data_IF_895043131872
#
_entry.id   IF_895043131872
#
_cell.length_a   1.000
_cell.length_b   1.000
_cell.length_c   1.000
_cell.angle_alpha   90.00
_cell.angle_beta   90.00
_cell.angle_gamma   90.00
#
_symmetry.space_group_name_H-M   'P 1'
#
loop_
_entity.id
_entity.type
_entity.pdbx_description
1 polymer ?
#
# COMPACT_ATOMS: atom_id res chain seq x y z
N UNK A 1 9.44 -3.09 -42.94
CA UNK A 1 10.44 -2.99 -41.96
C UNK A 1 9.53 -3.07 -40.65
N UNK A 2 9.19 -4.79 -40.55
CA UNK A 2 8.56 -4.72 -39.01
C UNK A 2 9.97 -4.96 -38.31
N UNK A 3 9.42 -3.71 -37.08
CA UNK A 3 10.80 -4.04 -36.19
C UNK A 3 10.15 -5.29 -35.14
N UNK A 4 11.44 -6.21 -35.32
CA UNK A 4 10.96 -7.18 -34.46
C UNK A 4 11.42 -6.61 -33.38
N UNK A 5 10.23 -6.03 -32.58
CA UNK A 5 10.87 -5.71 -30.85
C UNK A 5 11.12 -7.22 -30.04
N UNK A 6 12.30 -7.44 -29.85
CA UNK A 6 12.76 -9.00 -29.07
C UNK A 6 12.69 -8.11 -27.95
N UNK A 7 11.34 -8.21 -27.24
CA UNK A 7 11.11 -8.26 -25.53
C UNK A 7 11.76 -8.88 -25.21
N UNK A 8 13.44 -8.16 -25.08
CA UNK A 8 14.37 -9.06 -23.86
C UNK A 8 13.54 -9.27 -23.11
N UNK A 9 13.81 -10.44 -22.80
CA UNK A 9 13.24 -11.66 -21.25
C UNK A 9 13.64 -10.43 -20.07
N UNK A 10 12.50 -9.24 -19.76
CA UNK A 10 12.64 -8.56 -18.67
C UNK A 10 12.47 -9.50 -17.61
N UNK A 11 13.70 -9.08 -16.36
CA UNK A 11 13.71 -9.35 -14.97
C UNK A 11 12.09 -9.73 -14.36
N UNK A 12 11.14 -8.28 -14.92
CA UNK A 12 10.00 -8.20 -14.86
C UNK A 12 8.62 -9.60 -14.88
N UNK A 13 9.04 -10.04 -16.26
CA UNK A 13 8.43 -11.20 -16.84
C UNK A 13 8.47 -12.24 -15.64
N UNK A 14 9.29 -12.72 -15.42
CA UNK A 14 10.08 -13.79 -14.64
C UNK A 14 9.20 -13.71 -12.96
N UNK A 15 9.60 -12.19 -12.35
CA UNK A 15 8.80 -11.83 -11.27
C UNK A 15 7.56 -11.29 -11.39
N UNK A 16 6.60 -11.12 -12.52
CA UNK A 16 5.24 -11.33 -12.49
C UNK A 16 4.67 -12.59 -12.98
N UNK A 17 6.04 -13.77 -13.30
CA UNK A 17 4.93 -15.29 -13.57
C UNK A 17 4.73 -15.73 -11.84
N UNK A 18 6.21 -15.54 -11.00
CA UNK A 18 6.12 -15.60 -9.72
C UNK A 18 5.06 -15.15 -8.73
N UNK A 19 4.63 -14.25 -9.29
CA UNK A 19 3.64 -13.60 -8.48
C UNK A 19 1.92 -14.26 -9.18
N UNK A 20 1.90 -14.65 -10.44
CA UNK A 20 0.78 -15.43 -10.96
C UNK A 20 0.89 -16.68 -10.28
N UNK A 21 1.97 -17.41 -10.29
CA UNK A 21 2.17 -18.85 -9.41
C UNK A 21 1.16 -18.78 -8.03
N UNK A 22 2.29 -17.18 -6.68
CA UNK A 22 1.61 -17.54 -5.36
C UNK A 22 -0.17 -16.82 -5.53
N UNK A 23 -0.94 -16.99 -7.37
CA UNK A 23 -2.15 -16.47 -6.61
C UNK A 23 -2.33 -15.05 -6.66
N UNK A 24 -1.77 -14.25 -5.78
CA UNK A 24 -1.69 -12.74 -6.23
C UNK A 24 -2.87 -11.88 -7.07
N UNK A 25 -3.36 -10.93 -6.11
CA UNK A 25 -4.33 -10.37 -7.59
C UNK A 25 -3.54 -8.91 -7.90
N UNK A 26 -3.91 -8.73 -9.37
CA UNK A 26 -3.01 -7.38 -9.99
C UNK A 26 -2.68 -6.24 -9.15
N UNK A 27 -3.87 -5.98 -8.32
CA UNK A 27 -3.67 -4.94 -7.47
C UNK A 27 -2.56 -4.58 -6.53
N UNK A 28 -2.64 -5.88 -5.68
CA UNK A 28 -1.50 -6.41 -5.29
C UNK A 28 -0.20 -6.20 -5.67
N UNK A 29 0.04 -6.86 -6.86
CA UNK A 29 0.95 -7.10 -7.81
C UNK A 29 1.67 -5.82 -8.09
N UNK A 30 0.55 -4.77 -8.56
CA UNK A 30 0.64 -3.61 -9.48
C UNK A 30 1.51 -2.58 -8.30
N UNK A 31 0.43 -2.52 -7.15
CA UNK A 31 1.26 -1.74 -6.13
C UNK A 31 2.26 -1.95 -5.62
N UNK A 32 2.88 -3.01 -5.06
CA UNK A 32 4.38 -3.59 -4.86
C UNK A 32 4.87 -3.06 -6.21
N UNK A 33 5.02 -3.30 -7.30
CA UNK A 33 6.15 -2.90 -8.30
C UNK A 33 6.06 -1.71 -8.77
N UNK A 34 4.96 -1.02 -8.80
CA UNK A 34 4.82 0.77 -9.03
C UNK A 34 5.82 1.51 -8.87
N UNK A 35 6.43 1.22 -7.46
CA UNK A 35 7.36 1.71 -6.99
C UNK A 35 8.73 1.68 -7.19
N UNK A 36 9.27 0.64 -8.09
CA UNK A 36 10.63 0.20 -8.42
C UNK A 36 10.32 0.40 -10.35
N UNK A 37 9.42 0.68 -11.07
CA UNK A 37 9.30 0.47 -12.49
C UNK A 37 10.32 0.84 -13.29
N UNK A 38 10.41 2.32 -12.87
CA UNK A 38 11.99 3.10 -13.50
C UNK A 38 13.30 2.90 -12.81
N UNK A 39 13.38 2.02 -12.18
CA UNK A 39 14.66 1.82 -11.64
C UNK A 39 15.80 0.61 -12.47
N UNK A 40 14.56 0.18 -13.86
CA UNK A 40 15.49 -0.85 -14.46
C UNK A 40 16.49 -1.88 -13.89
N UNK A 41 16.08 -2.61 -13.03
CA UNK A 41 16.86 -2.88 -11.56
C UNK A 41 16.44 -4.51 -11.77
N UNK A 42 17.27 -5.60 -11.74
CA UNK A 42 17.37 -6.43 -12.31
C UNK A 42 16.73 -7.25 -10.77
N UNK A 43 17.05 -6.77 -9.15
CA UNK A 43 17.31 -7.18 -7.84
C UNK A 43 15.85 -6.53 -7.44
N UNK A 44 14.58 -6.10 -8.39
CA UNK A 44 13.43 -5.67 -7.67
C UNK A 44 12.70 -6.84 -6.00
N UNK A 45 12.97 -7.69 -6.22
CA UNK A 45 12.95 -9.25 -5.32
C UNK A 45 13.60 -8.70 -4.16
N UNK A 46 15.29 -8.95 -4.70
CA UNK A 46 15.97 -8.64 -3.38
C UNK A 46 15.67 -7.42 -2.74
N UNK A 47 15.54 -6.19 -3.16
CA UNK A 47 15.15 -5.03 -2.63
C UNK A 47 13.41 -5.16 -1.78
N UNK A 48 12.67 -5.70 -2.20
CA UNK A 48 11.45 -6.36 -1.49
C UNK A 48 11.72 -6.73 -0.38
N UNK A 49 11.91 -7.73 -0.40
CA UNK A 49 12.94 -8.88 0.62
C UNK A 49 13.55 -8.05 1.55
N UNK A 50 14.11 -7.54 1.09
CA UNK A 50 15.25 -6.87 2.38
C UNK A 50 14.34 -5.64 2.92
N UNK A 51 13.66 -5.27 2.56
CA UNK A 51 12.41 -3.86 3.28
C UNK A 51 11.77 -4.44 4.39
N UNK A 52 10.70 -5.81 3.57
CA UNK A 52 10.12 -6.51 4.43
C UNK A 52 10.86 -6.56 5.64
N UNK A 53 12.04 -7.73 5.75
CA UNK A 53 12.78 -8.06 6.90
C UNK A 53 13.25 -7.10 7.43
N UNK A 54 13.47 -5.90 7.22
CA UNK A 54 13.91 -4.44 8.02
C UNK A 54 12.45 -4.11 8.45
N UNK A 55 11.66 -4.19 8.18
CA UNK A 55 10.35 -3.95 8.80
C UNK A 55 9.80 -4.93 9.84
N UNK A 56 9.66 -6.00 9.45
CA UNK A 56 9.45 -6.74 10.41
C UNK A 56 10.84 -6.65 11.36
N UNK A 57 11.69 -6.76 11.64
CA UNK A 57 13.09 -6.55 12.52
C UNK A 57 12.68 -4.94 13.52
N UNK A 58 12.66 -4.37 12.52
CA UNK A 58 12.27 -2.83 13.71
C UNK A 58 10.88 -2.89 14.25
N UNK A 59 9.99 -3.38 13.95
CA UNK A 59 8.54 -3.96 14.68
C UNK A 59 8.78 -4.73 15.88
N UNK A 60 9.49 -5.34 15.64
CA UNK A 60 10.42 -6.62 16.87
C UNK A 60 10.97 -5.98 18.37
N UNK A 61 11.68 -5.26 17.36
CA UNK A 61 12.90 -4.31 18.45
C UNK A 61 12.49 -3.41 19.25
N UNK A 62 10.74 -2.40 18.61
CA UNK A 62 10.20 -1.47 19.44
C UNK A 62 9.45 -2.08 20.51
N UNK A 63 9.06 -3.51 20.56
CA UNK A 63 8.32 -4.23 21.25
C UNK A 63 9.20 -4.71 22.55
N UNK A 64 8.62 -3.55 24.02
CA UNK A 64 9.71 -4.12 24.84
C UNK A 64 8.46 -4.51 26.02
N UNK A 65 8.23 -5.50 26.90
CA UNK A 65 7.19 -5.83 27.41
C UNK A 65 6.02 -5.59 27.09
N UNK A 66 5.70 -6.11 26.14
CA UNK A 66 4.37 -5.81 25.07
C UNK A 66 3.82 -4.14 24.89
N UNK A 67 4.79 -3.39 25.10
CA UNK A 67 4.67 -2.14 25.45
C UNK A 67 5.65 -1.04 23.94
N UNK A 68 4.84 -0.82 22.96
CA UNK A 68 5.38 -0.14 22.14
C UNK A 68 6.71 1.59 22.19
N UNK A 69 7.77 1.31 22.37
CA UNK A 69 8.79 1.96 23.32
C UNK A 69 8.98 3.45 22.90
N UNK A 70 9.23 3.19 20.96
CA UNK A 70 8.87 4.30 20.06
C UNK A 70 7.97 4.88 19.34
N UNK A 71 7.53 6.29 19.30
CA UNK A 71 6.63 6.95 18.69
C UNK A 71 7.38 6.99 16.89
N UNK A 72 8.13 6.70 16.96
CA UNK A 72 8.65 6.71 15.29
C UNK A 72 8.52 5.42 14.70
N UNK A 73 7.11 4.65 14.76
CA UNK A 73 6.75 3.85 13.85
C UNK A 73 6.21 4.16 12.69
N UNK A 74 6.55 3.47 11.43
CA UNK A 74 5.63 3.90 10.39
C UNK A 74 4.08 3.13 10.43
N UNK A 75 3.34 3.49 9.85
CA UNK A 75 1.70 2.85 9.62
C UNK A 75 2.65 1.40 8.84
N UNK A 76 1.50 0.04 9.42
CA UNK A 76 1.26 -0.72 8.89
C UNK A 76 1.57 -1.24 7.11
N UNK A 77 0.09 -0.76 7.02
CA UNK A 77 -0.05 -0.53 5.53
C UNK A 77 -0.49 1.03 5.30
N UNK A 78 -0.17 1.23 3.68
CA UNK A 78 -1.08 2.93 3.20
C UNK A 78 -1.79 2.77 1.80
N UNK A 79 -2.83 3.29 1.74
CA UNK A 79 -3.23 3.21 0.72
C UNK A 79 -2.41 3.99 -0.50
N UNK A 80 -2.06 3.26 -1.56
CA UNK A 80 -1.31 3.67 -2.49
C UNK A 80 -2.76 3.86 -3.40
N UNK A 81 -2.74 5.24 -3.55
CA UNK A 81 -3.53 6.07 -4.67
C UNK A 81 -3.46 5.83 -5.82
N UNK A 82 -2.29 5.30 -7.00
CA UNK A 82 -1.96 5.29 -8.03
C UNK A 82 -3.03 3.82 -8.23
N UNK A 83 -2.67 2.81 -7.56
CA UNK A 83 -3.29 1.69 -7.14
C UNK A 83 -4.47 0.76 -6.91
N UNK A 84 -5.00 2.35 -6.49
CA UNK A 84 -6.31 2.34 -5.59
C UNK A 84 -6.02 1.18 -4.33
N UNK A 85 -5.47 0.52 -3.99
CA UNK A 85 -4.62 -0.59 -3.21
C UNK A 85 -4.34 -0.38 -1.61
N UNK A 86 -4.65 -0.80 -0.77
CA UNK A 86 -3.60 -1.18 0.71
C UNK A 86 -2.69 -1.83 0.45
N UNK A 87 -1.78 -1.52 0.44
CA UNK A 87 -0.19 -2.43 0.60
C UNK A 87 0.17 -2.35 1.74
N UNK A 88 1.63 -2.68 2.00
CA UNK A 88 2.41 -2.98 2.86
C UNK A 88 2.95 -1.43 2.88
N UNK A 89 3.31 -0.97 4.24
CA UNK A 89 4.52 0.27 4.30
C UNK A 89 5.73 -0.03 3.78
N UNK A 90 6.06 -1.15 4.25
CA UNK A 90 8.04 -1.09 3.60
C UNK A 90 7.84 -1.51 2.06
N UNK A 91 6.58 -1.49 1.02
CA UNK A 91 6.42 -1.07 0.03
C UNK A 91 7.04 0.23 -0.90
N UNK A 92 5.93 1.00 0.25
CA UNK A 92 5.80 2.74 -0.06
C UNK A 92 7.51 3.23 -0.36
N UNK A 93 7.71 4.02 -1.03
CA UNK A 93 9.09 5.23 -1.12
C UNK A 93 8.56 6.36 -0.78
N UNK A 94 7.72 6.84 -0.22
CA UNK A 94 7.29 7.99 0.36
C UNK A 94 6.62 8.25 1.57
N UNK A 95 6.63 8.74 2.63
CA UNK A 95 5.74 9.36 3.47
C UNK A 95 4.25 9.18 3.35
N UNK A 96 3.51 8.78 3.82
CA UNK A 96 2.61 8.70 3.54
C UNK A 96 1.26 10.12 4.00
N UNK A 97 0.81 10.76 2.92
CA UNK A 97 -0.47 11.84 3.86
C UNK A 97 -1.00 11.15 4.63
N UNK A 98 -1.93 11.87 6.17
CA UNK A 98 -2.82 11.19 7.10
C UNK A 98 -3.85 12.19 6.74
N UNK A 99 -4.93 11.44 6.61
CA UNK A 99 -6.40 11.44 6.40
C UNK A 99 -6.95 10.97 7.83
N UNK A 100 -7.72 11.36 8.48
CA UNK A 100 -8.27 10.67 9.93
C UNK A 100 -9.93 10.98 10.06
N UNK A 101 -11.00 10.48 10.31
CA UNK A 101 -12.14 10.75 10.83
C UNK A 101 -12.15 10.00 12.06
N UNK A 102 -11.17 9.61 13.20
CA UNK A 102 -11.55 9.38 14.41
C UNK A 102 -12.80 10.59 15.19
N UNK A 103 -12.56 12.22 14.83
CA UNK A 103 -12.98 13.11 15.65
C UNK A 103 -14.51 13.04 15.04
N UNK A 104 -15.01 12.18 14.26
CA UNK A 104 -16.26 12.61 13.97
C UNK A 104 -17.01 11.40 14.91
N UNK A 105 -18.44 11.69 15.36
CA UNK A 105 -19.51 11.20 15.86
C UNK A 105 -19.20 9.53 14.92
N UNK A 106 -20.19 8.60 15.67
CA UNK A 106 -20.53 7.28 15.06
C UNK A 106 -21.56 7.80 13.83
N UNK A 107 -22.67 8.53 14.40
CA UNK A 107 -23.88 8.50 13.93
C UNK A 107 -23.69 9.18 12.11
N UNK A 108 -22.47 9.93 12.22
CA UNK A 108 -21.91 10.75 11.02
C UNK A 108 -21.45 9.67 9.84
N UNK A 109 -20.67 8.60 10.63
CA UNK A 109 -20.26 7.81 9.74
C UNK A 109 -20.70 6.74 8.92
N UNK A 110 -20.25 6.18 8.22
CA UNK A 110 -20.97 4.90 7.14
C UNK A 110 -19.64 4.31 7.01
N UNK A 111 -20.25 2.75 7.38
CA UNK A 111 -18.89 2.13 7.04
C UNK A 111 -19.38 1.14 5.78
N UNK A 112 -18.22 1.47 4.79
CA UNK A 112 -18.10 0.97 3.83
C UNK A 112 -17.09 -0.24 3.34
N UNK A 113 -17.79 -0.95 3.00
CA UNK A 113 -16.67 -1.88 2.31
C UNK A 113 -16.19 -1.78 0.87
N UNK A 114 -15.06 -2.02 0.30
CA UNK A 114 -14.27 -1.21 -0.62
C UNK A 114 -13.36 -2.33 -1.41
N UNK A 115 -13.03 -2.72 -2.14
CA UNK A 115 -12.51 -4.13 -3.05
C UNK A 115 -10.77 -3.34 -2.82
N UNK A 116 -10.37 -2.10 -2.51
CA UNK A 116 -9.36 -1.48 -2.20
C UNK A 116 -8.53 -2.64 -1.16
N UNK A 117 -9.23 -3.02 -0.38
CA UNK A 117 -8.14 -3.76 1.01
C UNK A 117 -9.05 -5.16 0.59
N UNK A 118 -9.68 -5.70 -0.22
CA UNK A 118 -10.04 -7.10 -0.53
C UNK A 118 -11.21 -7.12 0.29
N UNK A 119 -11.87 -6.09 0.65
CA UNK A 119 -13.38 -6.18 1.33
C UNK A 119 -12.96 -6.80 2.89
N UNK A 120 -11.71 -7.19 3.10
CA UNK A 120 -11.57 -7.72 4.55
C UNK A 120 -11.96 -6.68 5.56
N UNK A 121 -12.14 -5.79 5.72
CA UNK A 121 -12.47 -4.52 6.47
C UNK A 121 -13.57 -3.60 6.49
N UNK A 122 -14.55 -3.35 6.68
CA UNK A 122 -15.22 -1.84 6.30
C UNK A 122 -14.38 -0.74 6.80
N UNK A 123 -14.51 0.42 6.00
CA UNK A 123 -13.74 1.63 5.85
C UNK A 123 -14.87 2.90 6.28
N UNK A 124 -14.81 3.46 7.52
CA UNK A 124 -15.63 4.28 8.01
C UNK A 124 -15.32 5.51 7.24
N UNK A 125 -16.09 6.21 7.17
CA UNK A 125 -16.17 7.15 6.04
C UNK A 125 -17.03 8.39 6.43
N UNK A 126 -17.23 9.51 6.59
CA UNK A 126 -18.09 10.59 6.49
C UNK A 126 -19.21 10.28 5.86
N UNK A 127 -20.31 10.68 6.24
CA UNK A 127 -21.73 9.90 5.45
C UNK A 127 -21.66 10.75 4.03
N UNK A 128 -21.58 11.76 4.01
CA UNK A 128 -21.82 12.46 2.86
C UNK A 128 -20.22 12.70 1.87
N UNK A 129 -19.01 11.89 2.52
CA UNK A 129 -17.56 10.90 1.42
C UNK A 129 -18.06 10.24 0.49
N UNK A 130 -16.95 10.22 -0.52
CA UNK A 130 -16.67 9.53 -1.29
C UNK A 130 -15.34 9.19 -1.19
N UNK A 131 -15.21 7.60 -1.24
CA UNK A 131 -13.29 7.29 -1.14
C UNK A 131 -12.73 7.85 -2.57
N UNK A 132 -13.36 8.10 -3.58
CA UNK A 132 -12.91 8.03 -5.09
C UNK A 132 -12.67 10.05 -5.12
N UNK A 133 -13.22 10.73 -4.75
CA UNK A 133 -13.19 11.82 -4.80
C UNK A 133 -12.02 12.14 -3.68
N UNK A 134 -11.89 11.58 -2.58
CA UNK A 134 -11.09 11.85 -1.76
C UNK A 134 -9.46 11.08 -2.59
N UNK A 135 -9.56 10.07 -2.98
CA UNK A 135 -8.37 9.28 -4.35
C UNK A 135 -8.09 10.71 -5.02
N UNK A 136 -9.18 11.35 -5.82
CA UNK A 136 -8.88 12.32 -6.87
C UNK A 136 -8.10 13.26 -6.69
N UNK A 137 -9.11 13.98 -5.24
CA UNK A 137 -8.51 15.31 -4.64
C UNK A 137 -7.21 15.40 -4.43
N UNK A 138 -6.35 14.03 -3.68
CA UNK A 138 -5.36 13.71 -3.05
C UNK A 138 -4.21 13.69 -4.11
N UNK A 139 -4.39 13.04 -5.13
CA UNK A 139 -4.01 12.58 -6.38
C UNK A 139 -3.37 14.12 -6.99
N UNK A 140 -4.69 15.38 -7.05
CA UNK A 140 -4.39 16.14 -7.48
C UNK A 140 -3.33 17.21 -6.58
N UNK A 141 -3.55 16.72 -5.11
CA UNK A 141 -2.42 17.37 -4.49
C UNK A 141 -0.99 16.88 -4.55
N UNK A 142 -0.86 15.88 -5.28
CA UNK A 142 0.63 15.37 -5.54
C UNK A 142 0.70 14.11 -4.41
N UNK A 143 -0.21 13.74 -3.95
CA UNK A 143 -0.28 12.68 -2.53
C UNK A 143 0.37 11.19 -3.91
N UNK A 144 0.93 10.41 -3.43
CA UNK A 144 1.14 9.07 -3.30
C UNK A 144 0.74 8.26 -2.91
N UNK A 145 0.76 8.75 -1.70
CA UNK A 145 0.47 7.20 -0.55
C UNK A 145 -0.47 8.06 0.88
N UNK A 146 -1.42 7.38 1.35
CA UNK A 146 -2.31 8.09 1.91
C UNK A 146 -2.28 7.38 3.71
N UNK A 147 -1.83 7.49 4.47
CA UNK A 147 -2.90 6.81 5.93
C UNK A 147 -4.14 7.18 6.01
N UNK A 148 -4.74 6.61 5.76
CA UNK A 148 -6.44 6.71 6.30
C UNK A 148 -6.75 5.68 7.76
N UNK A 149 -6.56 6.68 8.76
CA UNK A 149 -6.86 6.16 10.12
C UNK A 149 -7.48 4.90 9.85
N UNK A 150 -8.22 4.48 9.61
CA UNK A 150 -9.25 3.38 10.04
C UNK A 150 -8.57 2.28 9.27
N UNK A 151 -8.19 2.43 7.93
CA UNK A 151 -7.52 1.66 6.89
C UNK A 151 -6.34 0.51 7.55
N UNK A 152 -5.91 1.91 8.11
CA UNK A 152 -4.35 1.56 8.46
C UNK A 152 -4.12 1.05 10.20
N UNK A 153 -5.26 1.04 11.06
CA UNK A 153 -5.31 0.73 12.54
C UNK A 153 -5.82 -0.56 12.76
N UNK A 154 -6.58 -1.16 12.45
CA UNK A 154 -8.23 -1.78 12.50
C UNK A 154 -7.17 -3.56 11.20
N UNK A 155 -6.02 -3.54 11.43
CA UNK A 155 -4.92 -5.02 11.24
C UNK A 155 -4.74 -6.04 12.09
N UNK A 156 -5.43 -7.30 11.88
CA UNK A 156 -4.52 -8.60 12.68
C UNK A 156 -3.00 -8.94 12.23
#
# INVERSE_FOLDING_TARGET
>A
LSTLYTVETCPLSTFLEDYIEKGYDFGTVYGRLRPFWYLHSTNIEDKLQAREAWDQQMRLDVLVNDKIISPLIPPRRVWDLYSNWVIPWWVARRYPQAISHAWMDKKDRKDVHMPINECEWPVPMPRDADLNLICIEMLNNGAEYVWLDVLCLRQK
#
